data_IF_179450483742
#
_entry.id   IF_179450483742
#
_cell.length_a   1.000
_cell.length_b   1.000
_cell.length_c   1.000
_cell.angle_alpha   90.00
_cell.angle_beta   90.00
_cell.angle_gamma   90.00
#
_symmetry.space_group_name_H-M   'P 1'
#
loop_
_entity.id
_entity.type
_entity.pdbx_description
1 polymer ?
#
# COMPACT_ATOMS: atom_id res chain seq x y z
N UNK A 1 -22.94 -39.55 -27.79
CA UNK A 1 -22.15 -40.25 -27.27
C UNK A 1 -20.93 -39.16 -27.64
N UNK A 2 -20.95 -37.62 -26.46
CA UNK A 2 -19.95 -37.18 -26.77
C UNK A 2 -18.90 -37.25 -25.12
N UNK A 3 -18.02 -37.71 -25.68
CA UNK A 3 -16.87 -38.15 -24.59
C UNK A 3 -16.14 -37.13 -23.76
N UNK A 4 -16.41 -36.79 -22.35
CA UNK A 4 -15.41 -35.57 -21.50
C UNK A 4 -14.41 -36.48 -20.98
N UNK A 5 -13.38 -35.36 -21.39
CA UNK A 5 -12.11 -35.75 -21.13
C UNK A 5 -11.76 -34.80 -20.02
N UNK A 6 -10.59 -35.22 -18.74
CA UNK A 6 -11.17 -34.57 -17.72
C UNK A 6 -9.91 -33.32 -17.74
N UNK A 7 -10.00 -32.49 -17.28
CA UNK A 7 -9.11 -31.48 -17.36
C UNK A 7 -8.05 -32.17 -16.27
N UNK A 8 -6.53 -31.78 -16.78
CA UNK A 8 -5.50 -31.99 -16.07
C UNK A 8 -5.43 -30.46 -15.25
N UNK A 9 -6.02 -30.49 -13.79
CA UNK A 9 -5.70 -29.22 -12.94
C UNK A 9 -4.18 -29.24 -13.02
N UNK A 10 -2.95 -28.75 -13.13
CA UNK A 10 -1.90 -28.06 -12.74
C UNK A 10 -1.83 -27.69 -11.41
N UNK A 11 -1.76 -28.33 -9.97
CA UNK A 11 -1.20 -27.32 -8.86
C UNK A 11 0.41 -27.01 -9.06
N UNK A 12 0.06 -26.19 -9.78
CA UNK A 12 1.66 -25.41 -9.50
C UNK A 12 1.46 -24.26 -8.08
N UNK A 13 0.76 -24.19 -7.63
CA UNK A 13 0.81 -23.49 -6.03
C UNK A 13 2.58 -23.91 -5.47
N UNK A 14 3.39 -22.97 -5.57
CA UNK A 14 4.85 -22.27 -4.47
C UNK A 14 3.98 -23.18 -3.51
N UNK A 15 4.56 -23.92 -2.98
CA UNK A 15 4.81 -24.20 -1.03
C UNK A 15 4.76 -23.22 -0.29
N UNK A 16 3.79 -22.61 0.08
CA UNK A 16 3.88 -21.43 1.15
C UNK A 16 4.82 -22.22 2.38
N UNK A 17 5.83 -21.77 2.70
CA UNK A 17 6.15 -22.05 4.06
C UNK A 17 5.58 -21.53 5.19
N UNK A 18 5.41 -22.60 5.67
CA UNK A 18 3.98 -22.71 6.90
C UNK A 18 4.40 -21.02 7.89
N UNK A 19 3.26 -20.33 7.68
CA UNK A 19 3.58 -19.64 8.82
C UNK A 19 3.18 -20.07 10.53
N UNK A 20 3.87 -19.46 11.32
CA UNK A 20 4.41 -19.53 12.47
C UNK A 20 3.00 -20.16 13.38
N UNK A 21 3.11 -21.67 13.67
CA UNK A 21 1.47 -21.85 14.21
C UNK A 21 1.46 -20.78 15.46
N UNK A 22 -0.03 -20.69 16.07
CA UNK A 22 -0.08 -20.25 17.53
C UNK A 22 -0.22 -20.84 18.06
N UNK A 23 0.12 -21.21 19.46
CA UNK A 23 0.51 -22.10 20.21
C UNK A 23 -0.94 -22.87 20.70
N UNK A 24 -2.14 -21.91 20.32
CA UNK A 24 -3.49 -21.99 20.61
C UNK A 24 -4.06 -21.21 19.60
N UNK A 25 -5.49 -21.39 20.12
CA UNK A 25 -6.54 -20.47 19.93
C UNK A 25 -6.40 -19.09 20.23
N UNK A 26 -7.06 -17.94 19.62
CA UNK A 26 -7.15 -17.03 20.20
C UNK A 26 -8.18 -16.42 20.57
N UNK A 27 -9.10 -15.98 21.28
CA UNK A 27 -10.38 -14.72 21.36
C UNK A 27 -10.09 -13.37 21.69
N UNK A 28 -10.35 -12.61 20.75
CA UNK A 28 -10.51 -11.29 20.79
C UNK A 28 -11.75 -10.81 20.48
N UNK A 29 -12.07 -10.11 22.32
CA UNK A 29 -13.55 -10.04 22.76
C UNK A 29 -14.02 -8.75 23.20
N UNK A 30 -15.25 -7.81 23.18
CA UNK A 30 -15.43 -6.96 23.15
C UNK A 30 -14.96 -5.59 22.28
N UNK A 31 -15.05 -4.53 23.08
CA UNK A 31 -14.73 -3.08 22.11
C UNK A 31 -16.24 -2.96 21.10
N UNK A 32 -15.46 -2.64 20.23
CA UNK A 32 -15.98 -2.40 18.75
C UNK A 32 -15.41 -3.13 17.30
N UNK A 33 -15.81 -3.48 16.75
CA UNK A 33 -15.15 -4.08 15.20
C UNK A 33 -15.99 -3.08 13.72
N UNK A 34 -14.94 -2.46 13.15
CA UNK A 34 -15.65 -1.94 11.77
C UNK A 34 -15.24 -2.57 10.84
N UNK A 35 -16.61 -3.66 10.47
CA UNK A 35 -16.64 -3.81 8.82
C UNK A 35 -17.13 -3.01 7.95
N UNK A 36 -16.07 -3.10 7.07
CA UNK A 36 -15.28 -1.87 6.37
C UNK A 36 -16.26 -2.50 5.06
N UNK A 37 -17.49 -3.43 4.77
CA UNK A 37 -18.05 -4.38 3.95
C UNK A 37 -19.29 -3.36 4.01
N UNK A 38 -19.90 -3.62 5.23
CA UNK A 38 -21.08 -2.95 5.64
C UNK A 38 -21.17 -1.37 5.77
N UNK A 39 -19.83 -1.29 6.05
CA UNK A 39 -19.89 0.10 7.10
C UNK A 39 -20.43 0.84 8.20
N UNK A 40 -20.26 -0.33 9.05
CA UNK A 40 -20.63 -0.26 10.73
C UNK A 40 -20.23 -0.69 11.29
N UNK A 41 -19.99 -0.20 12.67
CA UNK A 41 -19.40 -1.15 13.69
C UNK A 41 -20.17 -1.73 14.62
N UNK A 42 -19.99 -2.63 14.80
CA UNK A 42 -20.50 -4.05 15.42
C UNK A 42 -20.20 -3.55 17.11
N UNK A 43 -20.85 -4.03 17.54
CA UNK A 43 -20.27 -3.95 19.51
C UNK A 43 -20.28 -5.26 19.63
N UNK A 44 -19.09 -5.30 20.64
CA UNK A 44 -19.03 -6.17 21.57
C UNK A 44 -18.55 -7.56 20.50
N UNK A 45 -18.17 -7.82 19.77
CA UNK A 45 -17.76 -8.78 18.75
C UNK A 45 -17.03 -9.98 19.44
N UNK A 46 -16.91 -10.53 18.74
CA UNK A 46 -16.01 -11.68 19.21
C UNK A 46 -15.64 -12.41 17.58
N UNK A 47 -13.69 -12.09 17.49
CA UNK A 47 -13.37 -12.98 17.08
C UNK A 47 -12.31 -13.89 17.18
N UNK A 48 -12.92 -14.85 16.87
CA UNK A 48 -11.83 -16.19 16.82
C UNK A 48 -10.81 -16.74 15.76
N UNK A 49 -9.27 -16.58 16.48
CA UNK A 49 -8.72 -17.11 15.62
C UNK A 49 -8.34 -18.18 15.58
N UNK A 50 -8.09 -19.21 14.48
CA UNK A 50 -7.34 -20.68 14.66
C UNK A 50 -5.74 -20.52 14.91
N UNK A 51 -5.60 -21.54 15.39
CA UNK A 51 -3.88 -21.61 15.48
C UNK A 51 -3.18 -21.35 14.13
N UNK A 52 -3.83 -21.82 12.96
CA UNK A 52 -3.22 -21.66 11.17
C UNK A 52 -3.32 -19.84 11.55
N UNK A 53 -3.78 -19.04 12.48
CA UNK A 53 -3.89 -17.59 11.97
C UNK A 53 -4.93 -16.95 11.17
N UNK A 54 -5.60 -18.33 10.82
CA UNK A 54 -6.56 -17.50 9.85
C UNK A 54 -8.18 -17.05 11.55
N UNK A 55 -9.26 -16.02 10.73
CA UNK A 55 -10.08 -16.30 11.73
C UNK A 55 -11.26 -16.98 11.38
N UNK A 56 -11.65 -17.82 12.31
CA UNK A 56 -12.69 -19.01 12.36
C UNK A 56 -13.75 -18.54 12.25
N UNK A 57 -14.28 -17.36 13.26
CA UNK A 57 -15.56 -17.33 13.28
C UNK A 57 -15.43 -15.61 13.77
N UNK A 58 -16.44 -14.79 13.68
CA UNK A 58 -16.77 -13.64 13.90
C UNK A 58 -18.14 -13.54 14.07
N UNK A 59 -19.19 -12.86 15.25
CA UNK A 59 -19.99 -13.08 16.14
C UNK A 59 -20.30 -12.18 17.16
N UNK A 60 -21.28 -12.24 17.64
CA UNK A 60 -21.72 -12.18 19.15
C UNK A 60 -21.17 -12.61 20.33
N UNK A 61 -20.60 -12.30 21.00
CA UNK A 61 -20.01 -13.23 22.59
C UNK A 61 -21.11 -14.38 22.56
N UNK A 62 -20.63 -15.65 22.27
CA UNK A 62 -21.38 -16.72 22.42
C UNK A 62 -21.45 -17.50 20.84
N UNK A 63 -20.54 -17.13 20.06
CA UNK A 63 -20.54 -18.04 18.33
C UNK A 63 -20.17 -18.96 18.54
N UNK A 64 -20.34 -19.87 18.22
CA UNK A 64 -20.18 -21.35 17.70
C UNK A 64 -18.12 -21.56 18.32
N UNK A 65 -17.79 -22.04 18.95
CA UNK A 65 -16.52 -22.01 19.38
C UNK A 65 -16.52 -23.67 19.45
N UNK A 66 -15.34 -24.02 18.78
CA UNK A 66 -15.37 -25.66 19.04
C UNK A 66 -15.84 -26.21 20.21
N UNK A 67 -16.38 -26.85 20.51
CA UNK A 67 -16.84 -28.09 21.85
C UNK A 67 -15.13 -28.02 22.81
N UNK A 68 -15.12 -27.82 23.80
CA UNK A 68 -14.31 -27.73 24.49
C UNK A 68 -12.29 -27.25 24.07
N UNK A 69 -12.42 -26.32 23.69
CA UNK A 69 -11.05 -26.10 23.01
C UNK A 69 -10.83 -24.67 24.08
N UNK A 70 -9.62 -24.30 24.81
CA UNK A 70 -8.88 -23.33 25.33
C UNK A 70 -8.46 -22.32 24.88
N UNK A 71 -8.82 -21.28 24.63
CA UNK A 71 -7.90 -19.75 24.22
C UNK A 71 -7.91 -18.52 25.15
N UNK A 72 -6.65 -18.31 24.32
CA UNK A 72 -5.91 -17.34 24.88
C UNK A 72 -7.14 -16.24 24.32
N UNK A 73 -7.28 -15.85 25.52
CA UNK A 73 -8.54 -14.24 25.24
C UNK A 73 -8.69 -13.28 25.61
N UNK A 74 -8.37 -12.08 24.54
CA UNK A 74 -7.79 -10.55 24.51
C UNK A 74 -9.24 -9.87 24.73
N UNK A 75 -9.16 -9.30 25.92
CA UNK A 75 -10.32 -8.49 26.04
C UNK A 75 -9.87 -6.75 25.64
N UNK A 76 -11.14 -6.54 24.50
CA UNK A 76 -11.38 -5.11 24.64
C UNK A 76 -11.69 -4.14 25.33
N UNK A 77 -11.52 -2.64 25.43
CA UNK A 77 -12.10 -2.02 26.39
C UNK A 77 -13.17 -1.36 25.27
N UNK A 78 -14.14 -0.42 25.95
CA UNK A 78 -15.03 -0.35 25.12
C UNK A 78 -14.85 1.31 24.43
N UNK A 79 -14.04 1.70 24.51
CA UNK A 79 -13.75 2.69 23.56
C UNK A 79 -12.53 1.85 22.37
N UNK A 80 -12.33 0.72 22.65
CA UNK A 80 -11.15 0.22 21.42
C UNK A 80 -11.78 -0.46 20.26
N UNK A 81 -11.62 0.00 19.23
CA UNK A 81 -11.96 -0.43 17.81
C UNK A 81 -10.63 -1.60 16.98
N UNK A 82 -11.46 -2.89 16.90
CA UNK A 82 -10.87 -3.64 15.60
C UNK A 82 -10.75 -2.97 14.45
N UNK A 83 -9.69 -2.75 13.84
CA UNK A 83 -10.05 -2.23 12.42
C UNK A 83 -9.08 -3.06 11.91
N UNK A 84 -9.58 -3.42 10.45
CA UNK A 84 -8.91 -4.47 9.46
C UNK A 84 -7.66 -3.87 8.94
N UNK A 85 -6.47 -4.67 8.81
CA UNK A 85 -4.99 -4.11 8.74
C UNK A 85 -5.14 -3.22 7.90
N UNK A 86 -4.14 -2.21 7.42
CA UNK A 86 -3.74 -1.57 6.65
C UNK A 86 -3.34 -2.12 5.65
N UNK A 87 -3.34 -1.55 4.35
CA UNK A 87 -2.38 -2.08 3.01
C UNK A 87 -2.34 -1.20 2.22
N UNK A 88 -0.70 -0.63 2.33
CA UNK A 88 -0.51 0.16 1.49
C UNK A 88 0.03 -0.25 0.20
N UNK A 89 -0.48 0.20 -0.83
CA UNK A 89 -0.51 -0.31 -2.49
C UNK A 89 0.59 0.27 -3.04
N UNK A 90 1.48 1.29 -2.21
CA UNK A 90 2.12 2.10 -2.90
C UNK A 90 3.18 2.41 -2.24
N UNK A 91 3.75 1.50 -1.58
CA UNK A 91 4.59 1.40 0.22
C UNK A 91 6.16 1.38 -0.68
N UNK A 92 7.06 2.44 -0.07
CA UNK A 92 8.54 2.41 -0.32
C UNK A 92 9.27 1.55 0.62
N UNK A 93 10.66 1.08 0.43
CA UNK A 93 11.47 0.67 1.60
C UNK A 93 12.70 1.76 1.30
N UNK A 94 12.95 2.40 -0.39
CA UNK A 94 13.35 2.98 -0.26
C UNK A 94 13.88 4.38 0.21
N UNK A 95 14.76 4.92 0.08
CA UNK A 95 15.08 6.17 0.97
C UNK A 95 15.72 7.47 0.76
N UNK A 96 15.65 8.36 0.37
CA UNK A 96 16.83 9.05 0.08
C UNK A 96 17.19 10.35 0.96
N UNK A 97 17.71 9.79 2.09
CA UNK A 97 17.88 10.63 3.52
C UNK A 97 19.59 11.44 3.33
N UNK A 98 20.03 11.28 2.45
CA UNK A 98 21.40 11.81 2.44
C UNK A 98 21.83 12.60 0.70
N UNK A 99 21.11 12.32 -0.22
CA UNK A 99 21.07 13.24 -1.55
C UNK A 99 21.92 12.20 -2.20
N UNK A 100 22.44 10.70 -1.95
CA UNK A 100 23.34 10.20 -2.46
C UNK A 100 22.87 8.88 -3.30
N UNK A 101 21.15 9.12 -3.38
CA UNK A 101 20.37 8.08 -4.11
C UNK A 101 19.49 7.18 -3.37
N UNK A 102 18.46 6.68 -3.27
CA UNK A 102 17.84 6.03 -2.46
C UNK A 102 18.77 4.74 -2.80
N UNK A 103 17.84 4.23 -1.30
CA UNK A 103 18.41 2.74 -0.48
C UNK A 103 17.09 2.34 -0.05
N UNK A 104 17.25 0.82 -0.16
CA UNK A 104 16.24 0.46 0.59
C UNK A 104 16.25 -0.06 1.74
N UNK A 105 15.56 0.36 2.89
CA UNK A 105 15.81 0.30 4.27
C UNK A 105 14.95 -0.80 5.01
N UNK A 106 15.11 -2.23 4.54
CA UNK A 106 14.35 -3.29 4.91
C UNK A 106 14.66 -3.71 6.49
N UNK A 107 15.41 -3.24 7.23
CA UNK A 107 15.66 -3.35 8.80
C UNK A 107 14.40 -3.04 9.52
N UNK A 108 14.54 -1.65 9.72
CA UNK A 108 13.20 -0.88 10.65
C UNK A 108 12.11 -0.29 9.91
N UNK A 109 12.12 0.10 8.54
CA UNK A 109 10.86 0.41 7.84
C UNK A 109 9.65 -0.57 8.00
N UNK A 110 9.95 -2.14 8.10
CA UNK A 110 9.19 -3.12 8.34
C UNK A 110 8.85 -3.17 9.48
N UNK A 111 9.05 -2.52 10.50
CA UNK A 111 8.56 -2.54 12.12
C UNK A 111 7.80 -0.94 12.41
N UNK A 112 8.07 0.17 11.82
CA UNK A 112 7.58 0.86 11.77
C UNK A 112 5.79 1.07 10.58
N UNK A 113 6.19 0.29 9.67
CA UNK A 113 4.63 -0.36 9.21
C UNK A 113 4.03 -0.90 10.10
N UNK A 114 4.90 -1.84 10.61
CA UNK A 114 3.34 -2.73 11.06
C UNK A 114 3.07 -2.42 12.68
N UNK A 115 3.62 -1.34 13.75
CA UNK A 115 3.51 -0.38 14.94
C UNK A 115 1.91 -0.13 14.35
N UNK A 116 2.30 0.88 13.21
CA UNK A 116 1.20 1.70 12.57
C UNK A 116 -0.19 0.76 12.17
N UNK A 117 -0.15 -0.57 12.23
CA UNK A 117 -1.48 -1.36 11.46
C UNK A 117 -1.23 -1.28 10.02
N UNK A 118 -0.55 -1.36 9.56
CA UNK A 118 -0.18 -1.94 8.15
C UNK A 118 0.07 -2.68 8.24
N UNK A 119 -0.74 -3.69 8.03
CA UNK A 119 -0.21 -5.72 8.09
C UNK A 119 0.11 -5.86 6.53
N UNK A 120 0.11 -5.32 5.55
CA UNK A 120 0.38 -5.48 4.27
C UNK A 120 1.08 -4.49 3.51
N UNK A 121 2.10 -4.74 2.83
CA UNK A 121 2.38 -3.36 1.54
C UNK A 121 2.80 -4.07 0.48
N UNK A 122 2.54 -3.13 -0.85
CA UNK A 122 3.00 -3.48 -1.82
C UNK A 122 4.09 -2.47 -2.33
N UNK A 123 5.62 -2.91 -2.61
CA UNK A 123 6.32 -1.59 -2.61
C UNK A 123 6.19 -1.35 -4.31
N UNK A 124 6.04 -0.28 -4.65
CA UNK A 124 5.51 0.36 -5.34
C UNK A 124 6.61 0.52 -6.64
N UNK A 125 7.50 -0.54 -7.04
CA UNK A 125 8.74 -0.84 -7.68
C UNK A 125 10.07 -0.49 -6.87
N UNK A 126 10.89 -0.88 -7.20
CA UNK A 126 11.68 -1.51 -6.18
C UNK A 126 13.26 -1.00 -6.99
N UNK A 127 14.06 -0.37 -6.29
CA UNK A 127 15.84 -0.34 -6.92
C UNK A 127 16.68 -1.40 -6.59
N UNK A 128 16.53 -1.67 -5.46
CA UNK A 128 17.61 -3.60 -5.36
C UNK A 128 16.26 -4.62 -4.78
N UNK A 129 15.72 -5.09 -5.76
CA UNK A 129 14.42 -6.24 -5.53
C UNK A 129 14.74 -7.30 -4.72
N UNK A 130 16.03 -7.59 -5.09
CA UNK A 130 16.31 -8.59 -3.81
C UNK A 130 16.68 -8.70 -2.77
N UNK A 131 16.75 -7.25 -2.25
CA UNK A 131 16.32 -6.72 -0.55
C UNK A 131 15.29 -7.30 -0.28
N UNK A 132 14.24 -6.88 -1.20
CA UNK A 132 12.73 -6.75 -1.18
C UNK A 132 12.15 -8.21 -1.24
N UNK A 133 12.84 -9.48 -2.00
CA UNK A 133 12.88 -10.51 -1.58
C UNK A 133 12.96 -10.94 -0.39
N UNK A 134 14.23 -10.99 0.12
CA UNK A 134 15.29 -11.19 0.94
C UNK A 134 14.27 -11.01 2.33
N UNK A 135 13.77 -9.59 2.29
CA UNK A 135 12.94 -9.42 3.21
C UNK A 135 11.48 -10.05 3.62
N UNK A 136 10.78 -10.20 2.63
CA UNK A 136 9.59 -11.13 2.87
C UNK A 136 10.11 -12.32 3.05
N UNK A 137 11.29 -13.00 2.42
CA UNK A 137 11.47 -14.62 2.71
C UNK A 137 11.88 -14.49 4.53
N UNK A 138 12.52 -13.95 4.85
CA UNK A 138 12.61 -13.59 6.54
C UNK A 138 11.41 -13.16 7.61
N UNK A 139 10.58 -12.63 7.23
CA UNK A 139 9.25 -12.26 7.73
C UNK A 139 8.34 -13.60 7.81
N UNK A 140 8.47 -14.38 6.33
CA UNK A 140 7.97 -15.47 6.32
C UNK A 140 8.50 -16.46 7.22
N UNK A 141 9.86 -16.92 7.17
CA UNK A 141 10.32 -17.82 7.82
C UNK A 141 10.31 -17.28 9.57
N UNK A 142 9.97 -16.07 10.11
CA UNK A 142 9.62 -15.58 11.33
C UNK A 142 10.97 -15.03 11.81
N UNK A 143 12.16 -15.11 11.06
CA UNK A 143 13.38 -14.31 11.33
C UNK A 143 13.47 -12.72 11.57
N UNK A 144 12.47 -11.77 10.66
CA UNK A 144 12.24 -10.76 10.93
C UNK A 144 10.63 -10.18 11.47
N UNK A 145 10.43 -9.19 12.06
CA UNK A 145 9.12 -8.92 11.94
C UNK A 145 8.28 -7.65 11.13
N UNK A 146 7.54 -7.93 10.66
CA UNK A 146 7.17 -6.37 9.31
C UNK A 146 5.61 -7.00 8.63
N UNK A 147 4.78 -6.10 8.36
CA UNK A 147 4.08 -6.74 7.54
C UNK A 147 4.24 -7.97 6.10
N UNK A 148 2.97 -8.55 5.79
CA UNK A 148 2.75 -9.35 4.75
C UNK A 148 3.38 -8.10 3.77
N UNK A 149 4.87 -8.48 3.13
CA UNK A 149 5.28 -8.25 1.85
C UNK A 149 5.08 -8.80 0.53
N UNK A 150 3.85 -8.01 -0.39
CA UNK A 150 4.25 -8.35 -1.48
C UNK A 150 4.96 -7.72 -2.37
N UNK A 151 6.16 -8.23 -3.37
CA UNK A 151 6.73 -7.97 -3.89
C UNK A 151 6.81 -7.62 -5.37
N UNK A 152 6.91 -6.55 -5.87
CA UNK A 152 6.91 -5.62 -7.41
C UNK A 152 7.65 -6.32 -8.00
N UNK A 153 8.88 -6.42 -7.76
CA UNK A 153 9.97 -6.76 -8.59
C UNK A 153 10.53 -5.18 -9.26
N UNK A 154 11.52 -5.08 -9.80
CA UNK A 154 11.99 -3.84 -10.55
C UNK A 154 11.20 -3.10 -10.97
N UNK A 155 11.18 -1.65 -11.18
CA UNK A 155 10.62 -1.07 -12.29
C UNK A 155 10.69 -1.60 -13.26
N UNK A 156 9.40 -1.20 -14.18
CA UNK A 156 9.54 -1.74 -15.32
C UNK A 156 9.01 -0.19 -16.03
N UNK A 157 10.67 -0.06 -16.82
CA UNK A 157 10.92 1.41 -17.43
C UNK A 157 12.06 2.31 -16.99
N UNK A 158 11.87 3.49 -17.63
CA UNK A 158 13.16 4.15 -17.36
C UNK A 158 13.87 4.50 -16.19
N UNK A 159 12.97 4.21 -15.28
CA UNK A 159 13.25 4.45 -13.34
C UNK A 159 13.98 3.37 -12.89
N UNK A 160 14.54 1.92 -13.77
CA UNK A 160 14.92 1.37 -13.45
C UNK A 160 15.98 1.57 -13.66
N UNK A 161 17.05 0.97 -12.73
CA UNK A 161 18.41 1.25 -12.91
C UNK A 161 19.34 0.35 -13.95
N UNK A 162 19.72 0.73 -15.16
CA UNK A 162 20.39 0.13 -15.77
C UNK A 162 19.11 -0.92 -17.40
N UNK A 163 18.01 0.08 -17.30
CA UNK A 163 16.55 -0.32 -18.28
C UNK A 163 17.36 0.09 -19.76
N UNK A 164 17.57 -1.05 -20.67
CA UNK A 164 17.60 -0.85 -21.70
C UNK A 164 15.87 -0.30 -22.64
N UNK A 165 16.42 0.78 -23.30
CA UNK A 165 15.46 1.60 -24.12
C UNK A 165 15.04 0.84 -25.46
N UNK A 166 15.72 -0.01 -25.25
CA UNK A 166 15.44 -1.02 -26.84
C UNK A 166 15.24 -2.73 -26.68
N UNK A 167 14.75 -2.80 -25.50
CA UNK A 167 14.24 -4.10 -25.11
C UNK A 167 13.22 -4.14 -25.92
N UNK A 168 12.99 -5.46 -26.76
CA UNK A 168 11.61 -6.15 -27.44
C UNK A 168 10.81 -6.95 -26.72
N UNK A 169 9.74 -7.05 -26.97
CA UNK A 169 8.46 -7.10 -26.74
C UNK A 169 8.68 -8.45 -25.95
N UNK A 170 9.49 -9.44 -26.35
CA UNK A 170 10.01 -11.12 -26.02
C UNK A 170 10.57 -10.73 -25.13
N UNK A 171 11.71 -9.99 -25.04
CA UNK A 171 12.56 -9.54 -24.13
C UNK A 171 12.31 -8.64 -22.62
N UNK A 172 11.13 -8.22 -22.99
CA UNK A 172 9.96 -8.45 -21.58
C UNK A 172 9.10 -9.25 -21.28
N UNK A 173 8.59 -9.61 -21.88
CA UNK A 173 7.91 -11.34 -21.38
C UNK A 173 8.76 -11.58 -20.45
N UNK A 174 10.44 -12.30 -21.10
CA UNK A 174 11.36 -12.65 -20.66
C UNK A 174 11.40 -12.77 -19.06
N UNK A 175 11.62 -11.43 -19.35
CA UNK A 175 11.57 -10.06 -17.65
C UNK A 175 11.16 -10.76 -16.50
N UNK A 176 9.41 -10.57 -17.00
CA UNK A 176 8.44 -10.92 -16.35
C UNK A 176 8.58 -12.24 -16.12
N UNK A 177 9.07 -13.19 -16.87
CA UNK A 177 9.02 -14.53 -16.73
C UNK A 177 9.90 -15.13 -15.01
N UNK A 178 10.61 -14.42 -15.57
CA UNK A 178 12.09 -14.86 -14.63
C UNK A 178 11.64 -13.85 -12.92
N UNK A 179 10.85 -12.98 -12.92
CA UNK A 179 10.67 -11.96 -11.97
C UNK A 179 8.64 -13.28 -11.56
N UNK A 180 7.96 -13.49 -12.07
CA UNK A 180 6.93 -14.38 -11.92
C UNK A 180 7.60 -15.67 -11.40
N UNK A 181 8.80 -16.70 -11.43
CA UNK A 181 9.17 -17.51 -10.86
C UNK A 181 9.80 -17.36 -9.84
N UNK A 182 10.13 -15.96 -9.24
CA UNK A 182 10.69 -15.83 -7.65
C UNK A 182 9.44 -15.08 -7.17
N UNK A 183 8.67 -15.22 -7.42
CA UNK A 183 7.52 -15.38 -6.74
C UNK A 183 6.40 -13.19 -6.49
N UNK A 184 6.56 -12.79 -7.35
CA UNK A 184 6.27 -11.62 -8.31
C UNK A 184 5.19 -11.82 -9.27
N UNK A 185 3.99 -10.98 -8.89
CA UNK A 185 2.88 -11.25 -9.15
C UNK A 185 2.42 -10.15 -9.95
N UNK A 186 2.56 -8.98 -9.33
CA UNK A 186 1.68 -7.47 -9.16
C UNK A 186 3.03 -6.43 -9.45
N UNK A 187 3.08 -5.71 -10.87
CA UNK A 187 4.62 -5.27 -11.34
C UNK A 187 3.99 -3.64 -11.50
N UNK A 188 5.16 -3.09 -10.87
CA UNK A 188 5.25 -1.68 -11.48
C UNK A 188 6.10 -1.44 -12.92
N UNK A 189 4.57 -0.20 -13.16
CA UNK A 189 5.49 0.21 -14.65
C UNK A 189 5.94 1.62 -14.40
N UNK A 190 7.06 2.52 -14.17
CA UNK A 190 7.47 3.92 -14.39
C UNK A 190 7.96 3.88 -15.16
N UNK A 191 8.17 4.92 -16.37
CA UNK A 191 8.84 5.48 -17.42
C UNK A 191 8.73 4.37 -18.68
N UNK A 192 7.72 3.47 -18.58
CA UNK A 192 7.47 2.45 -19.62
C UNK A 192 7.35 3.25 -21.11
N UNK A 193 7.79 2.93 -22.15
CA UNK A 193 7.01 3.06 -23.40
C UNK A 193 5.69 2.76 -23.85
N UNK A 194 4.69 2.98 -24.52
CA UNK A 194 3.47 1.83 -24.91
C UNK A 194 4.23 0.44 -25.47
N UNK A 195 5.13 0.73 -26.34
CA UNK A 195 6.04 -0.56 -26.63
C UNK A 195 6.23 -1.75 -25.52
N UNK A 196 7.28 -1.03 -24.54
CA UNK A 196 7.20 -1.76 -23.07
C UNK A 196 5.62 -2.18 -22.51
N UNK A 197 4.98 -1.36 -21.95
CA UNK A 197 3.67 -1.29 -21.68
C UNK A 197 2.85 -2.44 -21.84
N UNK A 198 2.63 -2.20 -22.82
CA UNK A 198 1.75 -3.88 -23.40
C UNK A 198 2.51 -5.06 -23.37
N UNK A 199 3.44 -5.37 -23.85
CA UNK A 199 3.98 -6.81 -23.23
C UNK A 199 3.77 -7.29 -21.87
N UNK A 200 4.44 -6.44 -21.24
CA UNK A 200 4.29 -6.21 -19.83
C UNK A 200 2.93 -6.66 -19.60
N UNK A 201 2.44 -5.84 -19.51
CA UNK A 201 0.44 -6.21 -19.07
C UNK A 201 -0.05 -7.52 -19.65
N UNK A 202 0.35 -7.99 -20.83
CA UNK A 202 -0.12 -8.90 -21.50
C UNK A 202 0.69 -10.42 -20.52
N UNK A 203 1.95 -10.18 -20.45
CA UNK A 203 2.75 -11.33 -19.90
C UNK A 203 2.46 -11.16 -18.24
N UNK A 204 2.47 -10.50 -17.69
CA UNK A 204 1.60 -10.49 -15.86
C UNK A 204 0.65 -10.93 -15.89
N UNK A 205 -0.76 -10.44 -16.73
CA UNK A 205 -2.28 -11.12 -17.01
C UNK A 205 -2.41 -12.89 -17.41
N UNK A 206 -1.26 -13.25 -17.99
CA UNK A 206 -1.00 -14.79 -18.39
C UNK A 206 -0.58 -15.59 -17.12
N UNK A 207 0.34 -14.94 -16.59
CA UNK A 207 0.30 -15.12 -15.20
C UNK A 207 -0.66 -15.04 -14.16
N UNK A 208 -1.87 -14.20 -14.24
CA UNK A 208 -2.74 -14.03 -13.30
C UNK A 208 -2.23 -12.79 -12.30
N UNK A 209 -1.70 -12.00 -12.65
CA UNK A 209 -0.75 -10.69 -11.83
C UNK A 209 -1.55 -9.62 -12.53
N UNK A 210 -1.41 -8.34 -11.55
CA UNK A 210 -1.64 -7.34 -11.99
C UNK A 210 -0.20 -6.18 -12.24
N UNK A 211 -0.93 -5.13 -13.14
CA UNK A 211 -0.26 -3.83 -13.29
C UNK A 211 -0.15 -2.84 -12.85
N UNK A 212 0.40 -1.99 -12.02
CA UNK A 212 0.38 -0.62 -11.30
C UNK A 212 1.21 0.20 -12.55
N UNK A 213 0.91 1.40 -12.67
CA UNK A 213 1.68 2.48 -13.72
C UNK A 213 1.38 4.09 -12.84
N UNK A 214 3.15 4.21 -12.72
CA UNK A 214 3.30 5.98 -13.07
C UNK A 214 3.29 6.42 -13.77
N UNK A 215 2.15 6.94 -14.12
CA UNK A 215 1.86 7.50 -15.82
C UNK A 215 2.32 8.70 -16.23
N UNK A 216 2.47 9.08 -17.15
CA UNK A 216 2.17 10.32 -17.80
C UNK A 216 1.46 11.19 -18.62
N UNK A 217 1.54 11.79 -19.46
CA UNK A 217 0.57 12.81 -20.65
C UNK A 217 0.53 12.19 -21.94
N UNK A 218 1.33 11.55 -22.62
CA UNK A 218 2.22 10.74 -23.58
C UNK A 218 2.95 11.48 -24.24
N UNK A 219 3.76 12.61 -23.15
CA UNK A 219 4.32 13.66 -24.05
C UNK A 219 5.69 12.81 -24.10
N UNK A 220 6.89 12.81 -25.12
CA UNK A 220 8.25 12.57 -25.06
C UNK A 220 8.49 11.10 -25.14
N UNK A 221 7.31 10.20 -25.71
CA UNK A 221 7.10 8.72 -25.90
C UNK A 221 7.06 7.94 -24.10
N UNK A 222 6.62 9.09 -23.20
CA UNK A 222 5.77 8.56 -22.15
C UNK A 222 4.37 7.62 -22.27
N UNK A 223 4.00 7.05 -21.93
CA UNK A 223 2.78 6.70 -21.48
C UNK A 223 1.61 7.29 -21.10
N UNK A 224 0.43 7.69 -21.58
CA UNK A 224 -0.95 7.92 -20.96
C UNK A 224 -1.97 7.37 -20.73
N UNK A 225 -2.43 7.55 -19.50
CA UNK A 225 -3.62 6.53 -18.76
C UNK A 225 -4.66 6.26 -19.82
N UNK A 226 -4.84 6.41 -20.91
CA UNK A 226 -5.93 6.14 -21.37
C UNK A 226 -5.26 5.14 -22.52
N UNK A 227 -4.00 5.45 -22.77
CA UNK A 227 -3.49 4.51 -23.71
C UNK A 227 -3.37 3.21 -22.90
N UNK A 228 -2.87 3.32 -21.70
CA UNK A 228 -2.53 2.42 -20.76
C UNK A 228 -3.49 1.59 -20.68
N UNK A 229 -4.83 2.30 -20.19
CA UNK A 229 -6.32 1.54 -20.21
C UNK A 229 -6.82 0.66 -21.44
N UNK A 230 -6.63 1.10 -22.52
CA UNK A 230 -6.76 0.47 -23.76
C UNK A 230 -5.75 -0.74 -23.92
N UNK A 231 -4.87 -0.67 -22.83
CA UNK A 231 -3.66 -2.21 -23.11
C UNK A 231 -4.18 -3.17 -21.67
N UNK A 232 -5.20 -2.49 -20.87
CA UNK A 232 -5.42 -3.49 -19.91
C UNK A 232 -5.41 -3.41 -18.69
N UNK A 233 -4.07 -1.78 -18.11
CA UNK A 233 -3.65 -1.90 -17.01
C UNK A 233 -4.69 -1.64 -15.75
N UNK A 234 -4.36 -2.64 -14.81
CA UNK A 234 -4.97 -2.73 -13.50
C UNK A 234 -5.06 -1.58 -12.89
N UNK A 235 -4.33 -0.70 -12.45
CA UNK A 235 -4.12 0.57 -11.33
C UNK A 235 -3.06 1.51 -11.83
N UNK A 236 -3.63 2.72 -11.94
CA UNK A 236 -2.86 3.82 -12.47
C UNK A 236 -2.86 4.66 -11.16
N UNK A 237 -1.12 5.25 -10.95
CA UNK A 237 -1.10 6.35 -9.24
C UNK A 237 -0.87 7.48 -9.95
N UNK A 238 -1.50 8.38 -8.90
CA UNK A 238 -1.09 9.92 -8.59
C UNK A 238 -1.99 10.91 -9.17
N UNK A 239 -2.16 10.98 -10.71
CA UNK A 239 -3.31 11.29 -11.39
C UNK A 239 -4.45 10.58 -12.68
N UNK A 240 -5.54 11.16 -13.01
CA UNK A 240 -6.07 10.15 -13.67
C UNK A 240 -5.54 10.44 -15.01
N UNK A 241 -5.40 11.15 -15.38
CA UNK A 241 -4.61 12.08 -16.56
C UNK A 241 -5.59 11.78 -17.80
N UNK A 242 -5.12 10.44 -18.59
CA UNK A 242 -5.83 10.31 -20.16
C UNK A 242 -6.18 11.96 -21.27
N UNK A 243 -7.31 11.77 -21.64
CA UNK A 243 -8.13 13.02 -22.24
C UNK A 243 -7.73 13.95 -21.29
N UNK A 244 -7.60 14.51 -20.34
CA UNK A 244 -7.67 15.40 -19.34
C UNK A 244 -6.22 16.38 -19.73
N UNK A 245 -5.05 15.71 -20.33
CA UNK A 245 -3.60 15.76 -20.47
C UNK A 245 -3.55 16.39 -21.83
N UNK A 246 -2.82 17.59 -22.09
CA UNK A 246 -2.17 17.69 -22.89
C UNK A 246 -0.47 16.91 -22.91
N UNK A 247 -0.77 15.71 -24.49
CA UNK A 247 -0.04 15.45 -24.54
C UNK A 247 1.43 15.63 -25.16
N UNK A 248 1.64 16.89 -25.23
CA UNK A 248 2.91 17.65 -25.77
C UNK A 248 3.36 18.18 -24.26
N UNK A 249 3.16 18.08 -23.08
CA UNK A 249 3.20 18.71 -22.34
C UNK A 249 3.68 17.04 -20.84
N UNK A 250 4.85 18.26 -19.87
CA UNK A 250 4.55 16.90 -18.87
C UNK A 250 3.27 16.64 -18.16
N UNK A 251 3.05 15.75 -17.26
CA UNK A 251 1.54 15.75 -16.78
C UNK A 251 1.44 16.59 -15.28
N UNK A 252 2.34 16.56 -14.53
CA UNK A 252 1.85 17.46 -13.37
C UNK A 252 1.58 19.13 -13.51
N UNK A 253 2.41 19.81 -14.05
CA UNK A 253 2.08 21.07 -14.67
C UNK A 253 0.76 21.54 -15.16
N UNK A 254 0.39 20.45 -15.81
CA UNK A 254 -0.81 20.61 -16.54
C UNK A 254 -2.11 19.92 -15.23
N UNK A 255 -1.95 19.33 -14.97
CA UNK A 255 -2.87 18.66 -13.66
C UNK A 255 -3.50 19.41 -12.66
N UNK A 256 -2.20 20.06 -12.25
CA UNK A 256 -2.84 21.68 -11.44
C UNK A 256 -3.69 22.41 -11.69
N UNK A 257 -3.99 22.13 -12.87
CA UNK A 257 -4.99 22.97 -13.88
C UNK A 257 -6.09 22.67 -14.08
N UNK A 258 -6.75 21.38 -14.39
CA UNK A 258 -6.90 20.33 -14.81
C UNK A 258 -8.76 21.11 -14.02
N UNK A 259 -9.79 21.56 -14.65
CA UNK A 259 -11.08 21.29 -14.61
C UNK A 259 -12.03 20.17 -14.27
N UNK A 260 -12.56 19.87 -13.95
CA UNK A 260 -13.12 18.74 -12.91
C UNK A 260 -14.24 18.71 -13.69
N UNK A 261 -15.09 20.24 -14.45
CA UNK A 261 -15.98 20.32 -14.93
C UNK A 261 -15.84 19.89 -16.21
N UNK A 262 -14.69 20.02 -16.50
CA UNK A 262 -14.63 19.93 -17.87
C UNK A 262 -15.24 18.24 -18.80
N UNK A 263 -15.11 18.64 -20.35
CA UNK A 263 -15.69 17.26 -20.56
C UNK A 263 -14.69 15.94 -20.89
N UNK A 264 -13.26 16.69 -20.97
CA UNK A 264 -11.86 16.21 -21.04
C UNK A 264 -11.99 14.86 -19.63
N UNK A 265 -11.87 15.83 -19.25
CA UNK A 265 -11.52 14.75 -17.32
C UNK A 265 -12.88 14.23 -17.02
N UNK A 266 -14.33 14.66 -17.62
CA UNK A 266 -15.43 13.22 -17.31
C UNK A 266 -15.02 12.34 -18.14
N UNK A 267 -14.03 12.61 -19.58
CA UNK A 267 -14.18 11.18 -20.39
C UNK A 267 -13.04 9.88 -19.86
N UNK A 268 -12.18 10.79 -18.87
CA UNK A 268 -10.62 10.60 -17.78
C UNK A 268 -11.48 9.20 -17.09
N UNK A 269 -12.43 9.91 -15.98
CA UNK A 269 -13.05 9.27 -15.29
C UNK A 269 -14.13 7.92 -15.76
N UNK A 270 -14.74 8.28 -17.03
CA UNK A 270 -15.46 7.18 -17.58
C UNK A 270 -14.76 6.07 -17.79
N UNK A 271 -13.42 6.30 -18.59
CA UNK A 271 -12.33 5.49 -18.87
C UNK A 271 -12.12 4.63 -17.83
N UNK A 272 -11.78 5.12 -16.57
CA UNK A 272 -11.59 4.46 -15.47
C UNK A 272 -12.82 3.19 -15.06
N UNK A 273 -13.89 4.23 -14.75
CA UNK A 273 -14.83 3.02 -13.82
C UNK A 273 -15.89 2.17 -15.46
N UNK A 274 -15.49 2.06 -16.80
CA UNK A 274 -16.08 1.30 -17.92
C UNK A 274 -15.04 0.39 -17.98
N UNK A 275 -13.79 0.65 -17.54
CA UNK A 275 -12.92 -0.45 -17.51
C UNK A 275 -12.39 -1.25 -16.00
N UNK A 276 -12.97 -0.46 -14.77
CA UNK A 276 -12.34 -0.94 -13.47
C UNK A 276 -11.36 -0.84 -12.95
N UNK A 277 -10.35 -0.04 -13.48
CA UNK A 277 -9.35 0.53 -13.39
C UNK A 277 -9.11 1.07 -11.81
N UNK A 278 -8.56 0.23 -10.72
CA UNK A 278 -8.07 1.19 -9.51
C UNK A 278 -7.21 2.49 -9.87
N UNK A 279 -7.62 3.46 -9.05
CA UNK A 279 -7.06 4.32 -8.84
C UNK A 279 -6.30 4.71 -7.50
N UNK A 280 -4.93 4.90 -7.41
CA UNK A 280 -4.05 5.24 -6.05
C UNK A 280 -3.78 6.73 -6.58
N UNK A 281 -4.40 7.33 -5.42
CA UNK A 281 -4.32 9.47 -5.63
C UNK A 281 -3.36 9.74 -4.95
N UNK A 282 -2.26 8.91 -4.28
CA UNK A 282 -1.02 9.05 -3.39
C UNK A 282 -1.19 10.82 -2.88
N UNK A 283 -2.18 11.25 -2.26
CA UNK A 283 -2.37 12.54 -2.34
C UNK A 283 -1.49 13.47 -1.45
N UNK A 284 -0.91 12.92 -0.32
CA UNK A 284 -0.07 13.09 0.61
C UNK A 284 1.57 13.01 0.05
N UNK A 285 1.62 12.89 -0.80
CA UNK A 285 3.04 12.45 -1.77
C UNK A 285 3.82 13.61 -2.17
N UNK A 286 2.87 15.08 -2.66
CA UNK A 286 3.48 16.01 -2.79
C UNK A 286 3.96 17.30 -1.70
N UNK A 287 2.97 16.82 -0.56
CA UNK A 287 3.21 17.61 0.67
C UNK A 287 4.53 17.26 1.07
N UNK A 288 5.04 16.39 1.03
CA UNK A 288 6.26 16.64 1.51
C UNK A 288 7.44 18.01 0.91
N UNK A 289 7.28 18.36 0.26
CA UNK A 289 7.96 19.40 -0.68
C UNK A 289 7.58 20.16 -0.46
N UNK A 290 6.43 20.64 0.35
CA UNK A 290 5.80 21.86 0.77
C UNK A 290 5.99 22.71 2.24
N UNK A 291 5.60 23.53 2.25
CA UNK A 291 5.68 24.14 3.82
C UNK A 291 4.09 23.71 4.50
N UNK A 292 3.20 23.29 3.95
CA UNK A 292 2.23 23.24 4.01
C UNK A 292 1.88 22.49 5.73
N UNK A 293 1.45 22.81 6.60
CA UNK A 293 1.17 22.45 8.11
C UNK A 293 0.16 21.06 8.20
N UNK A 294 -0.77 21.46 7.24
CA UNK A 294 -1.46 19.98 7.02
C UNK A 294 -1.32 18.76 6.70
N UNK A 295 0.29 18.67 6.51
CA UNK A 295 1.04 17.49 5.82
C UNK A 295 1.95 17.52 7.33
N UNK A 296 2.45 18.37 8.29
CA UNK A 296 3.36 18.27 9.24
C UNK A 296 2.88 18.11 10.68
N UNK A 297 2.23 18.79 10.73
CA UNK A 297 1.98 19.69 12.40
C UNK A 297 1.12 18.14 13.09
N UNK A 298 0.25 17.60 12.64
CA UNK A 298 -0.76 16.14 13.20
C UNK A 298 0.19 15.01 13.79
N UNK A 299 1.37 15.05 12.94
CA UNK A 299 1.58 13.82 13.30
C UNK A 299 3.01 12.84 13.64
N UNK A 300 3.13 13.82 14.79
CA UNK A 300 4.50 13.32 15.89
C UNK A 300 5.65 13.57 15.75
N UNK A 301 6.75 12.59 16.62
CA UNK A 301 7.94 12.75 16.15
C UNK A 301 8.82 12.01 15.42
N UNK A 302 8.18 11.83 13.85
CA UNK A 302 8.78 10.69 13.02
C UNK A 302 10.38 11.02 12.73
N UNK A 303 11.11 12.12 13.12
CA UNK A 303 12.37 12.28 13.40
C UNK A 303 13.01 11.73 14.08
N UNK A 304 12.42 11.79 15.42
CA UNK A 304 13.22 10.46 16.42
C UNK A 304 13.26 9.26 16.24
N UNK A 305 12.83 9.02 15.02
CA UNK A 305 13.43 7.33 14.21
C UNK A 305 14.58 7.43 13.32
N UNK A 306 15.12 8.85 13.15
CA UNK A 306 16.38 8.41 12.58
C UNK A 306 17.48 8.55 13.44
N UNK A 307 18.53 8.09 12.94
CA UNK A 307 20.26 8.42 13.55
C UNK A 307 20.31 9.49 13.66
N UNK A 308 20.76 9.94 14.57
CA UNK A 308 21.56 11.20 15.30
C UNK A 308 22.30 12.20 14.07
N UNK A 309 22.80 11.85 13.49
CA UNK A 309 23.31 11.82 12.12
C UNK A 309 22.74 12.48 11.33
N UNK A 310 21.53 11.49 10.39
CA UNK A 310 20.51 12.06 10.16
C UNK A 310 19.62 12.84 10.52
N UNK A 311 19.09 12.90 11.51
CA UNK A 311 18.50 14.14 12.19
C UNK A 311 18.64 15.24 12.10
N UNK A 312 20.18 16.00 12.42
CA UNK A 312 20.57 16.97 12.38
C UNK A 312 20.83 17.15 10.61
N UNK A 313 20.70 16.57 9.69
CA UNK A 313 20.69 16.88 8.53
C UNK A 313 19.51 17.20 8.18
N UNK A 314 18.20 16.56 8.25
CA UNK A 314 17.10 16.92 8.01
C UNK A 314 16.66 18.25 8.90
N UNK A 315 17.03 18.33 10.29
CA UNK A 315 16.57 19.95 10.64
C UNK A 315 17.30 20.60 10.34
N UNK A 316 18.12 20.67 9.39
CA UNK A 316 19.03 21.86 9.08
C UNK A 316 18.45 22.32 7.27
N UNK A 317 17.10 21.05 6.52
CA UNK A 317 17.12 21.49 5.22
C UNK A 317 15.93 22.53 5.92
N UNK A 318 16.00 23.55 4.90
CA UNK A 318 14.81 24.52 4.54
C UNK A 318 13.56 24.10 4.11
N UNK A 319 12.75 23.64 4.57
CA UNK A 319 11.31 23.64 4.22
C UNK A 319 11.09 24.61 3.02
N UNK A 320 11.04 24.44 1.69
CA UNK A 320 10.86 26.17 0.94
C UNK A 320 9.41 25.75 0.46
N UNK A 321 8.86 27.03 0.18
CA UNK A 321 7.70 27.19 -0.65
C UNK A 321 7.32 26.76 -1.58
N UNK A 322 6.84 25.20 -2.04
CA UNK A 322 7.29 24.67 -3.49
C UNK A 322 5.33 25.34 -3.87
N UNK A 323 5.42 25.95 -4.68
CA UNK A 323 3.85 26.53 -5.32
C UNK A 323 3.58 25.00 -6.27
N UNK A 324 3.94 24.73 -6.93
CA UNK A 324 3.71 23.40 -8.16
C UNK A 324 3.11 22.44 -6.92
N UNK A 325 4.05 21.99 -6.33
CA UNK A 325 4.08 20.84 -5.56
C UNK A 325 2.75 21.29 -4.65
N UNK A 326 2.42 22.07 -3.65
CA UNK A 326 1.20 22.66 -3.61
C UNK A 326 0.15 22.38 -4.43
N UNK A 327 -0.11 23.37 -4.96
CA UNK A 327 -1.15 23.19 -6.33
C UNK A 327 -1.35 21.63 -6.91
N UNK A 328 -0.33 20.95 -6.67
CA UNK A 328 -0.64 19.73 -7.32
C UNK A 328 -1.42 18.76 -6.06
N UNK A 329 -1.20 19.10 -5.02
CA UNK A 329 -1.63 18.56 -3.84
C UNK A 329 -3.46 19.03 -3.79
N UNK A 330 -3.58 19.85 -3.85
CA UNK A 330 -5.01 20.85 -3.95
C UNK A 330 -6.13 20.44 -4.89
N UNK A 331 -4.95 19.92 -6.34
CA UNK A 331 -5.30 19.32 -7.45
C UNK A 331 -5.64 17.77 -7.35
N UNK A 332 -4.76 17.17 -6.36
CA UNK A 332 -5.44 15.82 -6.37
C UNK A 332 -6.48 15.49 -5.23
N UNK A 333 -6.41 16.33 -4.38
CA UNK A 333 -7.47 16.43 -3.43
C UNK A 333 -8.79 16.73 -4.06
N UNK A 334 -9.17 17.64 -5.18
CA UNK A 334 -10.12 18.28 -5.87
C UNK A 334 -10.45 16.89 -7.11
N UNK A 335 -9.90 16.84 -7.78
CA UNK A 335 -9.64 15.28 -9.03
C UNK A 335 -10.22 13.69 -8.06
N UNK A 336 -9.63 13.19 -7.22
CA UNK A 336 -9.87 12.56 -6.01
C UNK A 336 -11.41 12.74 -6.07
N UNK A 337 -11.77 13.71 -5.25
CA UNK A 337 -13.25 13.75 -4.74
C UNK A 337 -14.29 13.77 -6.35
N UNK A 338 -13.96 14.27 -7.03
CA UNK A 338 -14.60 14.29 -8.46
C UNK A 338 -14.27 13.24 -8.78
N UNK A 339 -13.82 11.79 -8.83
CA UNK A 339 -13.62 10.90 -9.20
C UNK A 339 -14.51 10.02 -8.26
N UNK A 340 -14.25 10.32 -7.32
CA UNK A 340 -15.62 9.44 -6.13
C UNK A 340 -16.73 10.05 -6.35
N UNK A 341 -17.38 11.04 -6.75
CA UNK A 341 -18.58 11.41 -6.82
C UNK A 341 -18.99 11.17 -8.23
N UNK A 342 -18.44 10.67 -9.06
CA UNK A 342 -18.84 10.26 -10.07
C UNK A 342 -19.28 8.08 -9.93
N UNK A 343 -18.93 8.13 -9.21
CA UNK A 343 -18.85 6.59 -8.67
C UNK A 343 -17.61 5.43 -8.20
N UNK A 344 -16.79 6.30 -8.20
CA UNK A 344 -15.07 5.79 -8.24
C UNK A 344 -15.04 5.09 -6.63
N UNK A 345 -16.04 5.55 -5.98
CA UNK A 345 -14.96 5.31 -4.45
C UNK A 345 -14.62 3.70 -4.48
N UNK A 346 -14.90 2.40 -5.20
CA UNK A 346 -14.92 1.42 -5.04
C UNK A 346 -13.22 1.08 -5.77
N UNK A 347 -12.99 2.01 -6.31
CA UNK A 347 -12.16 2.01 -6.94
C UNK A 347 -10.65 2.38 -6.73
N UNK A 348 -11.09 3.57 -5.66
CA UNK A 348 -9.95 4.61 -5.05
C UNK A 348 -9.28 3.34 -3.65
N UNK A 349 -7.82 3.40 -4.07
CA UNK A 349 -6.95 2.58 -2.79
C UNK A 349 -6.09 3.74 -2.74
N UNK A 350 -5.55 3.13 -1.25
CA UNK A 350 -4.02 3.69 -0.34
C UNK A 350 -3.29 3.65 -1.06
N UNK A 351 -2.69 4.41 -1.47
CA UNK A 351 -0.53 4.68 -1.57
C UNK A 351 -0.44 5.35 -0.89
N UNK A 352 0.60 5.42 -0.40
CA UNK A 352 1.09 6.77 0.82
C UNK A 352 2.62 7.56 -0.64
N UNK A 353 2.99 6.80 -1.36
CA UNK A 353 4.63 7.01 -2.10
C UNK A 353 5.63 7.50 -1.50
N UNK A 354 6.09 6.85 -0.17
CA UNK A 354 6.78 6.97 1.06
C UNK A 354 7.31 6.19 1.27
N UNK A 355 8.33 6.48 2.12
CA UNK A 355 9.26 7.36 2.54
C UNK A 355 10.50 7.78 1.76
N UNK A 356 10.02 7.80 -0.16
CA UNK A 356 11.02 7.55 -0.70
C UNK A 356 11.96 9.05 -1.16
N UNK A 357 11.81 10.10 -0.51
CA UNK A 357 12.59 11.41 0.23
C UNK A 357 12.55 11.50 0.66
N UNK A 358 12.40 11.15 2.20
CA UNK A 358 12.33 11.83 3.33
C UNK A 358 11.92 11.80 4.33
N UNK A 359 11.37 12.69 5.42
CA UNK A 359 10.82 12.84 7.01
C UNK A 359 10.10 11.92 6.87
N UNK A 360 8.89 11.77 6.08
CA UNK A 360 7.62 11.22 6.37
C UNK A 360 8.00 9.72 6.35
N UNK A 361 7.74 8.82 7.56
CA UNK A 361 8.22 7.55 7.43
C UNK A 361 6.87 6.81 6.72
N UNK A 362 6.93 5.15 6.45
CA UNK A 362 6.21 4.57 6.29
C UNK A 362 5.34 4.32 7.96
N UNK A 363 4.31 4.04 7.34
CA UNK A 363 3.03 3.77 8.57
C UNK A 363 2.68 4.76 8.88
N UNK A 364 3.48 6.12 9.88
CA UNK A 364 2.71 7.12 9.99
C UNK A 364 2.16 7.96 8.60
N UNK A 365 2.49 7.37 7.21
CA UNK A 365 2.51 8.13 6.33
C UNK A 365 0.49 7.27 5.65
N UNK A 366 0.55 6.42 6.24
CA UNK A 366 -0.77 6.22 5.70
C UNK A 366 -1.93 6.00 6.38
N UNK A 367 -2.03 6.78 8.09
CA UNK A 367 -2.96 7.77 8.54
C UNK A 367 -2.93 8.91 7.65
N UNK A 368 -2.03 9.35 7.30
CA UNK A 368 -1.57 11.00 6.60
C UNK A 368 -2.83 10.89 5.50
N UNK A 369 -2.60 9.57 4.34
CA UNK A 369 -3.50 9.35 3.09
C UNK A 369 -5.04 9.23 3.73
N UNK A 370 -5.35 8.63 4.84
CA UNK A 370 -6.47 8.61 5.30
C UNK A 370 -6.86 9.57 5.24
N UNK A 371 -6.56 10.34 6.28
CA UNK A 371 -6.63 11.94 6.34
C UNK A 371 -6.99 12.96 5.22
N UNK A 372 -6.30 12.58 4.26
CA UNK A 372 -6.38 13.84 3.53
C UNK A 372 -7.07 13.14 1.79
N UNK A 373 -7.65 11.76 2.25
CA UNK A 373 -8.82 11.69 1.34
C UNK A 373 -10.22 12.11 2.26
N UNK A 374 -9.83 12.15 3.59
CA UNK A 374 -10.93 13.02 4.63
C UNK A 374 -11.49 14.27 4.07
N UNK A 375 -10.06 15.00 4.33
CA UNK A 375 -9.65 16.51 4.21
C UNK A 375 -10.35 16.54 2.22
N UNK A 376 -10.06 15.73 1.50
CA UNK A 376 -10.85 16.32 0.44
C UNK A 376 -12.21 16.27 0.13
N UNK A 377 -12.85 15.38 0.90
CA UNK A 377 -14.34 15.44 1.01
C UNK A 377 -15.00 13.71 1.07
N UNK A 378 -14.08 13.14 1.16
CA UNK A 378 -14.18 11.42 1.21
C UNK A 378 -14.93 11.36 2.25
N UNK A 379 -16.16 10.17 2.51
CA UNK A 379 -16.50 10.06 3.69
C UNK A 379 -15.07 8.83 4.49
N UNK A 380 -15.09 9.06 5.63
CA UNK A 380 -14.23 8.42 6.65
C UNK A 380 -14.40 6.80 6.28
N UNK A 381 -15.65 6.70 6.34
CA UNK A 381 -15.57 5.07 6.28
C UNK A 381 -14.99 4.52 4.40
N UNK A 382 -15.50 5.32 3.43
CA UNK A 382 -14.98 5.08 2.09
C UNK A 382 -13.38 5.44 2.17
N UNK A 383 -12.76 5.92 3.07
CA UNK A 383 -10.93 6.47 3.00
C UNK A 383 -10.83 5.36 3.75
N UNK A 384 -11.26 4.21 4.64
CA UNK A 384 -11.12 2.80 5.37
C UNK A 384 -11.32 1.99 4.52
N UNK A 385 -11.77 1.82 3.45
CA UNK A 385 -12.11 1.02 2.22
C UNK A 385 -11.25 1.28 1.38
N UNK A 386 -10.48 2.56 1.19
CA UNK A 386 -9.83 2.31 0.15
C UNK A 386 -8.37 1.88 0.69
N UNK A 387 -8.38 2.24 2.04
CA UNK A 387 -6.85 1.54 2.88
C UNK A 387 -7.25 0.01 3.02
N UNK A 388 -7.95 -0.54 2.99
CA UNK A 388 -8.32 -2.29 3.61
C UNK A 388 -8.81 -2.76 2.69
N UNK A 389 -10.14 -2.93 2.11
CA UNK A 389 -10.80 -3.86 0.95
C UNK A 389 -10.80 -3.62 -0.74
N UNK A 390 -10.58 -2.43 -0.70
CA UNK A 390 -10.14 -1.92 -2.42
C UNK A 390 -8.68 -2.23 -2.44
N UNK A 391 -7.51 -2.31 -1.53
CA UNK A 391 -6.11 -2.30 -1.47
C UNK A 391 -6.11 -4.13 -1.57
N UNK A 392 -7.22 -4.70 -1.02
CA UNK A 392 -6.99 -6.32 -1.18
C UNK A 392 -7.42 -6.76 -2.56
N UNK A 393 -8.41 -5.80 -3.27
CA UNK A 393 -8.98 -6.59 -3.99
C UNK A 393 -7.63 -6.11 -5.52
N UNK A 394 -7.58 -5.04 -5.00
CA UNK A 394 -6.52 -4.22 -6.23
C UNK A 394 -4.97 -4.96 -6.25
N UNK A 395 -4.76 -6.44 -4.87
CA UNK A 395 -3.82 -7.49 -5.14
C UNK A 395 -4.64 -8.24 -5.37
N UNK A 396 -5.71 -8.76 -5.67
CA UNK A 396 -6.63 -10.22 -6.21
C UNK A 396 -6.26 -10.82 -4.90
N UNK A 397 -6.55 -9.87 -3.75
CA UNK A 397 -6.18 -11.01 -1.97
C UNK A 397 -7.38 -10.53 -1.12
N UNK A 398 -8.41 -10.10 -2.01
CA UNK A 398 -9.67 -9.90 -1.32
C UNK A 398 -10.54 -11.13 -0.56
N UNK A 399 -10.10 -12.26 -0.96
CA UNK A 399 -10.31 -13.77 -0.29
C UNK A 399 -9.83 -13.90 1.08
N UNK A 400 -8.59 -13.37 1.00
CA UNK A 400 -7.52 -13.78 2.03
C UNK A 400 -7.72 -12.76 3.04
N UNK A 401 -7.51 -11.22 2.48
CA UNK A 401 -7.29 -10.11 3.93
C UNK A 401 -8.44 -8.96 3.19
N UNK A 402 -8.00 -7.60 3.96
CA UNK A 402 -8.50 -6.32 4.21
C UNK A 402 -10.60 -6.22 4.48
N UNK A 403 -10.52 -7.37 5.29
CA UNK A 403 -11.46 -7.39 5.97
C UNK A 403 -11.19 -8.31 7.58
N UNK A 404 -12.12 -8.33 8.34
CA UNK A 404 -12.62 -8.90 9.55
C UNK A 404 -13.59 -10.19 9.28
N UNK A 405 -13.22 -11.03 8.19
CA UNK A 405 -14.35 -12.07 8.35
C UNK A 405 -13.59 -13.73 8.32
N UNK A 406 -14.81 -14.77 8.68
CA UNK A 406 -13.85 -16.13 8.58
C UNK A 406 -13.07 -16.27 7.18
N UNK A 407 -12.50 -17.45 7.34
CA UNK A 407 -11.33 -17.54 6.62
C UNK A 407 -10.45 -16.83 5.99
N UNK A 408 -10.34 -15.37 6.29
CA UNK A 408 -9.40 -14.56 6.06
C UNK A 408 -8.02 -15.07 7.55
N UNK A 409 -7.21 -14.22 6.77
CA UNK A 409 -6.36 -13.62 7.68
C UNK A 409 -6.47 -12.77 9.01
N UNK A 410 -5.59 -13.37 10.37
CA UNK A 410 -6.12 -12.63 11.25
C UNK A 410 -5.17 -11.29 11.13
N UNK A 411 -5.59 -10.42 10.25
CA UNK A 411 -5.01 -9.20 10.00
C UNK A 411 -5.43 -8.01 10.50
N UNK A 412 -5.03 -7.13 11.54
CA UNK A 412 -6.19 -6.07 12.11
C UNK A 412 -5.59 -5.28 12.99
N UNK A 413 -5.99 -4.13 13.31
CA UNK A 413 -5.47 -3.19 14.52
C UNK A 413 -6.68 -3.33 15.33
N UNK A 414 -5.85 -3.00 17.14
CA UNK A 414 -6.70 -2.73 17.74
C UNK A 414 -6.59 -1.33 18.22
N UNK A 415 -7.33 -0.23 17.62
CA UNK A 415 -6.92 1.08 17.68
C UNK A 415 -7.71 2.02 19.33
N UNK A 416 -7.57 2.75 19.60
CA UNK A 416 -8.51 3.25 20.77
C UNK A 416 -8.93 4.87 20.05
N UNK A 417 -10.77 4.74 19.71
CA UNK A 417 -11.29 6.11 19.64
C UNK A 417 -12.42 5.18 18.13
N UNK A 418 -13.23 6.18 17.84
CA UNK A 418 -14.30 5.75 16.63
C UNK A 418 -13.31 6.31 15.30
N UNK A 419 -13.09 5.85 14.04
CA UNK A 419 -12.24 6.16 13.30
C UNK A 419 -13.54 6.47 12.31
N UNK A 420 -15.00 6.36 12.31
CA UNK A 420 -15.70 7.42 11.59
C UNK A 420 -16.00 8.43 12.04
N UNK A 421 -15.98 8.52 13.53
CA UNK A 421 -15.80 9.79 13.49
C UNK A 421 -15.18 11.06 13.83
N UNK A 422 -13.78 10.33 13.85
CA UNK A 422 -12.39 11.23 13.72
C UNK A 422 -11.28 10.07 13.07
N UNK A 423 -11.37 10.60 11.64
CA UNK A 423 -10.16 9.14 10.47
C UNK A 423 -8.80 9.37 11.74
N UNK A 424 -8.17 10.28 12.09
CA UNK A 424 -7.18 10.07 12.61
C UNK A 424 -6.98 9.26 14.35
N UNK A 425 -7.94 8.57 14.53
CA UNK A 425 -8.30 7.50 15.76
C UNK A 425 -7.44 6.65 15.19
N UNK A 426 -7.30 6.18 13.61
CA UNK A 426 -6.49 5.10 13.23
C UNK A 426 -5.17 5.06 13.67
N UNK A 427 -4.53 6.17 13.96
CA UNK A 427 -2.67 6.26 14.72
C UNK A 427 -3.18 5.73 16.26
N UNK A 428 -4.28 5.70 16.67
CA UNK A 428 -4.04 5.43 18.47
C UNK A 428 -4.19 3.73 18.45
N UNK A 429 -3.05 3.18 17.51
CA UNK A 429 -2.94 1.76 17.26
C UNK A 429 -2.22 1.40 18.72
N UNK A 430 -2.76 0.17 19.49
CA UNK A 430 -2.35 0.04 21.07
C UNK A 430 -2.24 -1.48 20.97
N UNK A 431 -2.58 -2.62 19.77
CA UNK A 431 -2.13 -3.68 19.18
C UNK A 431 -2.18 -4.29 17.60
N UNK A 432 -1.39 -4.78 16.95
CA UNK A 432 -1.46 -5.00 16.07
C UNK A 432 -1.40 -6.87 15.59
N UNK A 433 -2.47 -7.54 15.13
CA UNK A 433 -2.17 -8.62 14.90
C UNK A 433 -2.23 -8.92 13.37
N UNK A 434 -0.94 -9.70 13.11
CA UNK A 434 -1.05 -10.02 11.94
C UNK A 434 -0.59 -11.84 11.27
N UNK A 435 -1.02 -12.24 10.59
CA UNK A 435 -1.42 -13.90 10.93
C UNK A 435 -1.57 -14.67 11.82
N UNK A 436 -2.30 -14.04 12.97
CA UNK A 436 -2.88 -14.42 14.17
C UNK A 436 -2.04 -14.10 15.68
N UNK A 437 -0.41 -13.47 14.98
CA UNK A 437 0.47 -13.08 15.96
C UNK A 437 0.07 -11.63 16.70
N UNK A 438 -0.04 -11.64 17.96
CA UNK A 438 -0.14 -10.10 18.02
C UNK A 438 1.16 -9.70 18.39
N UNK A 439 1.17 -7.93 18.14
CA UNK A 439 2.25 -7.64 18.01
C UNK A 439 1.88 -6.68 19.08
N UNK A 440 3.14 -5.51 20.01
CA UNK A 440 3.00 -4.60 20.75
C UNK A 440 3.33 -3.66 19.76
N UNK A 441 2.99 -2.09 19.41
CA UNK A 441 3.28 -0.91 18.51
C UNK A 441 4.92 -0.52 19.36
N UNK A 442 4.24 -0.03 20.29
CA UNK A 442 5.38 0.45 21.51
C UNK A 442 6.28 -0.01 21.00
N UNK A 443 6.92 -1.30 21.54
CA UNK A 443 8.03 -2.13 21.52
C UNK A 443 8.19 -2.12 19.84
N UNK A 444 7.77 -2.44 18.73
CA UNK A 444 8.31 -2.32 17.57
C UNK A 444 8.31 -0.89 17.25
N UNK A 445 7.96 0.26 17.92
CA UNK A 445 8.91 1.37 17.26
C UNK A 445 9.87 1.81 18.15
N UNK A 446 10.26 1.50 19.25
CA UNK A 446 11.41 1.65 20.31
C UNK A 446 12.30 0.69 19.50
N UNK A 447 12.38 0.02 19.29
CA UNK A 447 13.50 -1.12 18.22
C UNK A 447 13.90 -0.26 17.48
N UNK A 448 12.74 0.57 16.21
CA UNK A 448 13.30 0.98 15.35
C UNK A 448 13.96 2.67 15.89
N UNK A 449 13.40 3.56 16.64
CA UNK A 449 14.03 4.72 16.89
C UNK A 449 15.48 4.75 17.26
N UNK A 450 15.70 6.06 16.69
CA UNK A 450 17.32 6.08 16.27
C UNK A 450 17.85 5.62 15.55
N UNK A 451 17.66 4.46 14.69
CA UNK A 451 18.49 3.60 13.46
C UNK A 451 18.18 3.64 12.36
N UNK A 452 17.07 4.57 12.19
CA UNK A 452 16.55 4.99 10.41
C UNK A 452 17.78 5.46 9.79
N UNK A 453 18.86 5.26 9.21
CA UNK A 453 19.47 5.48 7.90
C UNK A 453 21.11 5.71 8.26
N UNK A 454 22.02 6.39 7.87
CA UNK A 454 23.14 5.94 8.73
C UNK A 454 23.61 6.42 10.05
N UNK A 455 24.87 6.24 10.70
CA UNK A 455 25.16 6.59 11.79
C UNK A 455 26.30 7.53 11.51
N UNK A 456 26.74 7.71 10.50
CA UNK A 456 27.62 8.80 9.87
C UNK A 456 27.86 8.62 7.99
N UNK A 457 29.00 9.77 7.97
CA UNK A 457 29.09 9.71 6.51
C UNK A 457 29.76 8.61 5.99
N UNK A 458 30.41 7.61 6.72
CA UNK A 458 31.03 6.79 6.19
C UNK A 458 30.13 5.44 6.06
N UNK A 459 29.11 5.41 6.39
CA UNK A 459 27.91 4.21 6.32
C UNK A 459 26.90 4.95 5.54
N UNK A 460 26.88 5.73 4.40
CA UNK A 460 25.89 6.40 3.88
C UNK A 460 25.65 5.70 2.38
N UNK A 461 26.47 4.48 1.92
CA UNK A 461 26.30 3.58 1.07
C UNK A 461 25.45 2.30 1.95
N UNK A 462 25.84 1.85 2.56
CA UNK A 462 25.56 0.78 3.56
C UNK A 462 25.22 0.41 4.22
N UNK A 463 24.30 1.73 5.11
CA UNK A 463 23.21 1.84 6.29
C UNK A 463 22.53 0.67 6.50
N UNK A 464 21.86 0.19 5.32
CA UNK A 464 20.91 -0.70 5.36
C UNK A 464 20.73 -2.29 5.32
N UNK A 465 22.33 -2.57 4.94
CA UNK A 465 22.37 -4.10 5.21
C UNK A 465 22.55 -4.61 6.42
N UNK A 466 22.31 -6.13 6.69
CA UNK A 466 21.62 -6.71 7.41
C UNK A 466 22.92 -7.43 8.53
#
# INVERSE_FOLDING_TARGET
MVAFLPACGGDGGAERTESPELEGWVLVEGGRLLDVEAGELIANPGVWIAPHGRIHAVGELGGTVPDGVGADTVRLDADQTLLPGLIDVHAHYNMDLTGDGRIEETRWNPLVFLANGVTTTWPAGEYDPELILELRDRIEAGEWVGPRVIPSGPYFGTTRPGWDRNMTADEVRADVDRWVERGVLHFKAKGASPEHLAPLIERVHEHGGTVAGHLDSGARGSTNSADAIAMGIDRVEHILGGPALDRTQAAYPVWNQVDTTDVAFREAVRLFLDNEVFFDPTITAPVYFTDLEEGFDDWGDERGFFTPWVQERVAARERGRNELMSNLYQAMKRTTLAFYNAGGGHLITMGTDTPSRGEFLPGFSAHRELHALVLAGIPPIDALRAGTINGARALTMEGDIGSIAPGKWADFAVIRGDPLDDIRNTRNVEAVFREGVRYDPGELLERARGRIGPAGPEERGDWFRW
#
